data_IF_275872582394
#
_entry.id   IF_275872582394
#
_cell.length_a   1.000
_cell.length_b   1.000
_cell.length_c   1.000
_cell.angle_alpha   90.00
_cell.angle_beta   90.00
_cell.angle_gamma   90.00
#
_symmetry.space_group_name_H-M   'P 1'
#
loop_
_entity.id
_entity.type
_entity.pdbx_description
1 polymer ?
#
# COMPACT_ATOMS: atom_id res chain seq x y z
N UNK A 1 -7.56 -2.19 17.80
CA UNK A 1 -6.80 -2.59 16.28
C UNK A 1 -6.94 -4.45 15.96
N UNK A 2 -6.98 -4.55 15.01
CA UNK A 2 -6.95 -5.65 14.08
C UNK A 2 -5.90 -5.96 13.76
N UNK A 3 -4.95 -6.67 13.79
CA UNK A 3 -3.77 -7.49 12.65
C UNK A 3 -3.59 -8.28 11.70
N UNK A 4 -2.63 -8.04 10.77
CA UNK A 4 -2.56 -9.38 10.01
C UNK A 4 -1.42 -10.07 9.90
N UNK A 5 -1.11 -10.92 9.36
CA UNK A 5 0.13 -11.30 8.76
C UNK A 5 0.27 -11.32 7.51
N UNK A 6 1.92 -10.88 7.46
CA UNK A 6 1.78 -10.19 5.77
C UNK A 6 2.92 -10.68 5.41
N UNK A 7 2.38 -12.11 3.99
CA UNK A 7 3.37 -12.65 3.59
C UNK A 7 4.57 -11.80 2.32
N UNK A 8 5.85 -11.23 1.94
CA UNK A 8 6.38 -10.77 1.67
C UNK A 8 7.16 -12.07 0.79
N UNK A 9 8.16 -11.36 -0.05
CA UNK A 9 9.23 -12.25 -1.00
C UNK A 9 9.99 -13.04 -0.05
N UNK A 10 10.27 -12.98 0.99
CA UNK A 10 11.62 -13.27 1.83
C UNK A 10 10.75 -14.10 3.22
N UNK A 11 9.97 -13.55 4.00
CA UNK A 11 9.28 -14.48 4.94
C UNK A 11 8.44 -13.70 5.16
N UNK A 12 7.21 -14.06 6.22
CA UNK A 12 6.07 -13.92 6.88
C UNK A 12 5.92 -13.18 7.90
N UNK A 13 5.98 -12.02 7.88
CA UNK A 13 5.70 -11.22 9.17
C UNK A 13 4.21 -11.17 10.06
N UNK A 14 4.39 -11.41 11.21
CA UNK A 14 2.82 -11.64 12.16
C UNK A 14 2.84 -9.96 12.68
N UNK A 15 1.27 -9.98 12.93
CA UNK A 15 1.11 -9.15 13.72
C UNK A 15 1.44 -8.29 13.20
N UNK A 16 1.01 -7.76 11.64
CA UNK A 16 1.35 -6.28 11.38
C UNK A 16 0.20 -5.33 11.21
N UNK A 17 0.23 -4.28 11.30
CA UNK A 17 -0.86 -3.25 11.06
C UNK A 17 -0.19 -2.04 10.02
N UNK A 18 -1.04 -1.66 9.82
CA UNK A 18 -1.08 -0.44 8.89
C UNK A 18 -0.91 1.42 9.41
N UNK A 19 -0.18 2.04 8.53
CA UNK A 19 -0.23 3.33 8.48
C UNK A 19 -0.58 4.02 7.25
N UNK A 20 -1.96 4.89 7.71
CA UNK A 20 -2.15 5.06 6.66
C UNK A 20 -1.96 6.93 6.07
N UNK A 21 -1.19 7.51 5.47
CA UNK A 21 -0.72 8.95 5.47
C UNK A 21 -1.14 9.19 4.15
N UNK A 22 -0.98 10.65 4.03
CA UNK A 22 -0.46 11.40 2.61
C UNK A 22 0.26 11.71 2.08
N UNK A 23 0.59 11.60 0.65
CA UNK A 23 2.43 12.20 0.51
C UNK A 23 1.72 13.90 -0.04
N UNK A 24 2.73 14.22 0.49
CA UNK A 24 2.17 16.20 0.43
C UNK A 24 2.18 16.57 -0.80
N UNK A 25 3.89 16.07 -1.69
CA UNK A 25 3.34 15.91 -3.16
C UNK A 25 2.48 16.33 -4.16
N UNK A 26 1.55 15.21 -3.68
CA UNK A 26 0.16 15.10 -4.75
C UNK A 26 -0.88 14.47 -4.60
N UNK A 27 -1.13 14.26 -2.49
CA UNK A 27 -2.06 13.99 -1.58
C UNK A 27 -2.26 12.81 -1.82
N UNK A 28 -1.82 11.72 -2.68
CA UNK A 28 -2.04 10.51 -2.95
C UNK A 28 -1.61 9.52 -1.44
N UNK A 29 -2.70 8.45 -1.50
CA UNK A 29 -2.02 7.89 -0.09
C UNK A 29 -0.58 6.93 0.23
N UNK A 30 -0.28 7.25 1.12
CA UNK A 30 0.83 7.05 1.77
C UNK A 30 0.68 5.44 2.35
N UNK A 31 0.92 4.24 2.17
CA UNK A 31 0.57 3.11 2.73
C UNK A 31 1.91 1.98 3.42
N UNK A 32 2.11 2.05 4.70
CA UNK A 32 2.81 1.39 5.20
C UNK A 32 2.90 0.29 6.02
N UNK A 33 3.68 -0.79 6.10
CA UNK A 33 2.87 -1.85 7.16
C UNK A 33 4.08 -1.97 8.07
N UNK A 34 3.68 -2.25 9.42
CA UNK A 34 4.36 -1.74 10.33
C UNK A 34 4.14 -3.45 11.61
N UNK A 35 5.29 -3.89 11.82
CA UNK A 35 4.86 -4.68 13.42
C UNK A 35 5.66 -3.72 14.37
N UNK A 36 5.58 -4.56 15.36
CA UNK A 36 6.63 -4.11 16.61
C UNK A 36 8.18 -4.99 16.49
N UNK A 37 8.06 -5.54 16.35
CA UNK A 37 9.55 -6.64 15.99
C UNK A 37 10.25 -5.68 15.33
N UNK A 38 9.89 -5.58 14.57
CA UNK A 38 10.56 -5.16 12.93
C UNK A 38 10.68 -3.61 12.37
N UNK A 39 9.88 -3.10 12.53
CA UNK A 39 8.90 -1.60 12.37
C UNK A 39 8.49 -1.74 11.11
N UNK A 40 9.01 -0.98 10.24
CA UNK A 40 8.36 -1.23 8.83
C UNK A 40 8.64 -1.91 8.53
N UNK A 41 8.12 -2.65 7.72
CA UNK A 41 8.28 -3.91 7.04
C UNK A 41 8.27 -3.73 5.84
N UNK A 42 7.37 -3.14 4.82
CA UNK A 42 7.24 -2.76 3.95
C UNK A 42 6.46 -1.24 3.12
N UNK A 43 7.04 -0.66 2.24
CA UNK A 43 6.35 0.60 1.86
C UNK A 43 5.52 0.16 0.43
N UNK A 44 4.52 0.23 0.67
CA UNK A 44 3.49 -0.74 -0.56
C UNK A 44 3.06 0.51 -1.54
N UNK A 45 2.83 1.85 -1.43
CA UNK A 45 2.58 2.54 -2.18
C UNK A 45 3.46 3.45 -2.57
N UNK A 46 3.91 3.98 -3.82
CA UNK A 46 4.93 5.33 -3.89
C UNK A 46 4.14 6.16 -4.80
N UNK A 47 4.99 7.45 -4.34
CA UNK A 47 4.70 8.74 -4.91
C UNK A 47 5.31 9.11 -6.13
N UNK A 48 4.30 9.47 -7.79
CA UNK A 48 4.49 9.54 -8.76
C UNK A 48 4.64 10.70 -9.11
N UNK A 49 4.14 11.95 -8.51
CA UNK A 49 3.62 13.17 -8.28
C UNK A 49 2.62 13.31 -9.52
N UNK A 50 1.37 12.71 -9.43
CA UNK A 50 0.21 12.56 -10.24
C UNK A 50 -1.07 13.40 -9.75
N UNK A 51 -0.88 14.73 -10.25
CA UNK A 51 -1.51 15.28 -9.42
C UNK A 51 -3.43 15.37 -10.02
N UNK A 52 -3.51 14.29 -10.68
CA UNK A 52 -4.73 14.05 -11.79
C UNK A 52 -5.43 12.51 -11.16
N UNK A 53 -5.11 11.93 -9.82
CA UNK A 53 -5.30 11.01 -9.07
C UNK A 53 -6.62 11.47 -8.43
N UNK A 54 -7.28 10.26 -8.06
CA UNK A 54 -8.52 11.07 -7.13
C UNK A 54 -8.06 10.36 -6.01
N UNK A 55 -8.92 10.71 -4.80
CA UNK A 55 -8.57 10.53 -3.77
C UNK A 55 -8.38 8.80 -2.74
N UNK A 56 -8.91 8.26 -3.60
CA UNK A 56 -8.84 6.75 -3.03
C UNK A 56 -7.64 5.95 -4.25
N UNK A 57 -7.18 6.49 -5.24
CA UNK A 57 -5.98 6.13 -5.90
C UNK A 57 -4.36 6.52 -5.72
N UNK A 58 -3.90 5.18 -5.62
CA UNK A 58 -2.45 5.34 -5.44
C UNK A 58 -1.55 4.45 -6.98
N UNK A 59 -0.60 4.80 -6.49
CA UNK A 59 0.48 3.78 -7.86
C UNK A 59 1.14 2.84 -6.77
N UNK A 60 1.14 1.07 -6.67
CA UNK A 60 1.62 0.60 -5.76
C UNK A 60 3.42 0.06 -6.32
N UNK A 61 3.74 0.13 -5.18
CA UNK A 61 5.07 0.16 -5.90
C UNK A 61 5.51 -1.81 -5.85
N UNK A 62 5.12 -2.30 -7.43
CA UNK A 62 5.26 -3.73 -7.07
C UNK A 62 6.15 -3.74 -7.65
N UNK A 63 7.29 -3.42 -7.52
CA UNK A 63 8.97 -3.92 -8.27
C UNK A 63 9.65 -4.08 -7.11
N UNK A 64 9.33 -3.25 -5.65
CA UNK A 64 10.19 -3.86 -4.79
C UNK A 64 8.70 -4.64 -3.64
N UNK A 65 7.84 -4.37 -3.83
CA UNK A 65 7.10 -5.29 -3.11
C UNK A 65 5.93 -6.46 -4.43
N UNK A 66 6.78 -7.17 -4.75
CA UNK A 66 6.13 -7.60 -6.11
C UNK A 66 4.54 -8.50 -5.69
N UNK A 67 4.46 -8.90 -4.18
CA UNK A 67 3.25 -9.61 -3.64
C UNK A 67 2.19 -8.58 -2.98
N UNK A 68 2.53 -6.80 -3.23
CA UNK A 68 1.80 -6.11 -2.80
C UNK A 68 0.65 -6.10 -3.62
N UNK A 69 0.22 -5.81 -4.77
CA UNK A 69 -1.11 -6.20 -5.82
C UNK A 69 -1.87 -7.52 -5.15
N UNK A 70 -1.55 -8.64 -4.66
CA UNK A 70 -2.58 -9.85 -4.54
C UNK A 70 -2.42 -9.46 -2.91
N UNK A 71 -1.70 -8.66 -2.34
CA UNK A 71 -2.01 -8.92 -0.75
C UNK A 71 -3.22 -7.82 -0.56
N UNK A 72 -3.19 -6.74 -1.35
CA UNK A 72 -4.07 -5.89 -1.34
C UNK A 72 -5.34 -6.36 -1.68
N UNK A 73 -5.48 -6.64 -2.84
CA UNK A 73 -6.86 -7.41 -3.36
C UNK A 73 -7.07 -8.59 -2.65
N UNK A 74 -6.49 -9.58 -1.77
CA UNK A 74 -6.76 -10.53 -1.10
C UNK A 74 -7.70 -10.42 0.01
N UNK A 75 -7.29 -9.28 0.67
CA UNK A 75 -7.64 -8.41 1.77
C UNK A 75 -8.58 -7.27 1.60
N UNK A 76 -8.91 -7.16 0.38
CA UNK A 76 -10.30 -6.16 -0.03
C UNK A 76 -9.60 -4.94 0.24
N UNK A 77 -8.35 -4.55 0.50
CA UNK A 77 -7.72 -3.39 0.74
C UNK A 77 -7.59 -2.28 -0.43
N UNK A 78 -7.70 -2.93 -1.87
CA UNK A 78 -7.85 -2.24 -3.14
C UNK A 78 -8.10 -3.59 -4.10
N UNK A 79 -8.23 -2.68 -5.34
CA UNK A 79 -8.64 -3.09 -6.57
C UNK A 79 -7.67 -3.04 -7.66
N UNK A 80 -7.74 -3.58 -8.93
CA UNK A 80 -6.91 -2.59 -9.72
C UNK A 80 -8.28 -2.11 -10.54
N UNK A 81 -7.57 -0.81 -10.89
CA UNK A 81 -7.98 0.04 -12.07
C UNK A 81 -7.53 -0.24 -13.20
N UNK A 82 -6.77 -1.46 -13.86
CA UNK A 82 -6.52 -1.69 -15.20
C UNK A 82 -5.38 -0.51 -15.93
N UNK A 83 -5.18 0.82 -14.93
CA UNK A 83 -4.30 1.36 -15.38
C UNK A 83 -2.73 1.45 -14.67
N UNK A 84 -1.80 1.54 -15.61
CA UNK A 84 -0.36 1.64 -15.11
C UNK A 84 0.66 3.18 -14.85
N UNK A 85 1.38 2.94 -14.78
CA UNK A 85 2.46 4.52 -15.38
C UNK A 85 3.87 3.78 -15.15
N UNK A 86 4.48 4.21 -15.83
CA UNK A 86 5.89 3.73 -16.29
C UNK A 86 6.60 5.13 -15.60
N UNK A 87 7.72 4.82 -14.83
CA UNK A 87 8.62 5.94 -13.98
C UNK A 87 10.32 4.87 -14.29
N UNK A 88 11.03 6.10 -14.85
CA UNK A 88 12.31 5.32 -15.15
C UNK A 88 11.60 4.02 -16.21
N UNK A 89 12.27 3.03 -15.31
CA UNK A 89 12.50 1.38 -16.31
C UNK A 89 11.56 0.20 -15.52
N UNK A 90 10.51 1.04 -14.68
CA UNK A 90 9.66 0.16 -13.65
C UNK A 90 8.02 0.95 -14.15
N UNK A 91 7.52 0.28 -14.14
CA UNK A 91 5.84 0.35 -14.30
C UNK A 91 4.76 0.14 -12.85
N UNK A 92 4.00 0.83 -12.46
CA UNK A 92 3.83 0.94 -11.33
C UNK A 92 1.53 0.65 -11.51
N UNK A 93 1.30 -0.30 -11.10
CA UNK A 93 -0.53 -0.12 -10.87
C UNK A 93 -0.73 1.26 -10.49
N UNK A 94 -1.88 1.31 -11.36
CA UNK A 94 -2.60 2.10 -10.21
C UNK A 94 -4.20 1.10 -9.61
N UNK A 95 -3.81 1.49 -8.60
CA UNK A 95 -5.18 1.00 -8.02
C UNK A 95 -6.08 2.25 -7.13
N UNK A 96 -7.12 1.31 -6.79
CA UNK A 96 -8.25 2.11 -6.43
C UNK A 96 -8.52 1.60 -4.62
N UNK A 97 -8.39 1.94 -3.45
CA UNK A 97 -8.18 2.02 -2.29
C UNK A 97 -9.36 1.97 -1.74
N UNK A 98 -9.90 1.00 -0.74
CA UNK A 98 -11.04 1.17 0.41
C UNK A 98 -10.40 1.53 1.25
N UNK A 99 -10.26 2.82 1.76
CA UNK A 99 -9.60 3.27 3.36
C UNK A 99 -10.17 2.56 4.41
N UNK A 100 -11.71 2.96 4.37
CA UNK A 100 -12.84 2.73 4.98
C UNK A 100 -12.32 0.82 5.75
N UNK A 101 -12.02 -0.14 4.89
CA UNK A 101 -11.44 -1.28 5.13
C UNK A 101 -10.23 -1.19 6.07
N UNK A 102 -9.37 -0.60 5.45
CA UNK A 102 -7.77 -0.58 6.23
C UNK A 102 -7.80 -0.42 7.24
N UNK A 103 -8.98 0.90 8.11
CA UNK A 103 -8.82 1.57 9.19
C UNK A 103 -9.33 0.63 10.33
N UNK A 104 -9.50 -0.68 10.20
CA UNK A 104 -9.73 -1.95 11.54
C UNK A 104 -8.25 -2.09 11.66
N UNK A 105 -7.03 -2.05 10.65
CA UNK A 105 -5.91 -2.42 10.51
C UNK A 105 -4.70 -1.33 11.00
N UNK A 106 -5.61 -0.13 11.03
CA UNK A 106 -4.72 1.16 10.96
C UNK A 106 -4.17 1.33 12.59
N UNK A 107 -3.02 1.87 13.11
CA UNK A 107 -2.69 2.42 14.47
C UNK A 107 -3.28 3.13 14.85
N UNK A 108 -3.96 3.19 15.76
CA UNK A 108 -4.44 4.59 16.88
C UNK A 108 -3.24 5.59 17.42
N UNK A 109 -3.17 6.53 16.49
CA UNK A 109 -2.36 7.67 16.90
C UNK A 109 -3.34 8.52 17.96
#
# INVERSE_FOLDING_TARGET
MKTLDVKTTYRTYKECFLRVERYWHDGSISLTIWNQNDGCVARVTTCLVDHSLREDEAYVDANNCPWAVAFLEKNGFAKRTGKKRRSGYCEYPLMKFDTTKMLMYEEVR
#
